data_IF_509992717067
#
_entry.id   IF_509992717067
#
_cell.length_a   1.000
_cell.length_b   1.000
_cell.length_c   1.000
_cell.angle_alpha   90.00
_cell.angle_beta   90.00
_cell.angle_gamma   90.00
#
_symmetry.space_group_name_H-M   'P 1'
#
loop_
_entity.id
_entity.type
_entity.pdbx_description
1 polymer ?
#
# COMPACT_ATOMS: atom_id res chain seq x y z
N UNK A 1 -20.65 2.29 -11.00
CA UNK A 1 -21.06 1.67 -9.17
C UNK A 1 -20.61 2.10 -7.94
N UNK A 2 -21.35 3.66 -7.42
CA UNK A 2 -20.46 3.94 -6.32
C UNK A 2 -20.77 2.26 -5.23
N UNK A 3 -19.44 2.51 -4.34
CA UNK A 3 -19.88 1.67 -3.10
C UNK A 3 -20.54 2.69 -2.13
N UNK A 4 -21.92 2.89 -2.29
CA UNK A 4 -22.10 3.56 -0.58
C UNK A 4 -22.10 2.53 0.46
N UNK A 5 -20.13 3.13 0.95
CA UNK A 5 -19.71 2.91 2.02
C UNK A 5 -20.37 3.02 2.88
N UNK A 6 -21.04 2.17 4.02
CA UNK A 6 -21.50 2.10 5.20
C UNK A 6 -21.27 3.02 6.23
N UNK A 7 -21.67 3.79 6.27
CA UNK A 7 -21.88 4.81 7.62
C UNK A 7 -21.94 3.61 8.98
N UNK A 8 -20.56 3.22 9.14
CA UNK A 8 -20.66 2.47 10.31
C UNK A 8 -20.16 3.16 11.30
N UNK A 9 -20.81 3.83 11.77
CA UNK A 9 -20.35 4.80 13.00
C UNK A 9 -21.05 3.72 14.64
N UNK A 10 -19.96 3.07 14.54
CA UNK A 10 -20.44 2.12 15.78
C UNK A 10 -19.08 2.61 16.54
N UNK A 11 -19.76 3.50 17.73
CA UNK A 11 -18.58 4.06 18.59
C UNK A 11 -17.67 2.65 19.02
N UNK A 12 -16.39 2.85 18.82
CA UNK A 12 -15.29 2.37 19.03
C UNK A 12 -15.05 2.33 20.29
N UNK A 13 -15.31 1.45 21.24
CA UNK A 13 -14.87 1.48 22.90
C UNK A 13 -13.92 1.85 22.90
N UNK A 14 -13.28 2.84 23.89
CA UNK A 14 -11.96 3.45 23.76
C UNK A 14 -11.33 1.31 24.35
N UNK A 15 -10.41 1.11 23.51
CA UNK A 15 -10.71 -0.42 23.39
C UNK A 15 -9.29 -0.80 22.60
N UNK A 16 -8.76 -1.94 22.53
CA UNK A 16 -7.64 -2.58 22.07
C UNK A 16 -8.52 -2.70 20.46
N UNK A 17 -7.74 -2.91 19.54
CA UNK A 17 -7.99 -3.10 18.58
C UNK A 17 -8.49 -4.42 17.79
N UNK A 18 -9.37 -4.12 16.98
CA UNK A 18 -10.85 -5.58 16.49
C UNK A 18 -10.82 -5.23 15.40
N UNK A 19 -10.91 -6.84 14.48
CA UNK A 19 -11.25 -7.22 13.77
C UNK A 19 -12.68 -7.24 13.23
N UNK A 20 -13.46 -6.81 12.44
CA UNK A 20 -14.81 -7.16 12.00
C UNK A 20 -14.83 -7.61 10.76
N UNK A 21 -15.38 -8.69 10.80
CA UNK A 21 -15.53 -9.74 9.56
C UNK A 21 -17.13 -10.06 8.78
N UNK A 22 -17.14 -9.18 7.19
CA UNK A 22 -18.39 -9.24 6.92
C UNK A 22 -17.80 -10.16 5.64
N UNK A 23 -18.96 -10.13 5.01
CA UNK A 23 -18.93 -11.29 3.44
C UNK A 23 -17.75 -11.08 2.46
N UNK A 24 -17.74 -9.49 2.32
CA UNK A 24 -17.07 -8.70 1.01
C UNK A 24 -15.84 -8.22 1.62
N UNK A 25 -15.66 -7.69 2.91
CA UNK A 25 -14.33 -6.97 3.24
C UNK A 25 -14.24 -7.29 5.04
N UNK A 26 -13.02 -7.63 5.21
CA UNK A 26 -12.57 -7.34 6.92
C UNK A 26 -12.52 -5.85 7.12
N UNK A 27 -12.97 -5.61 8.43
CA UNK A 27 -12.41 -4.06 8.76
C UNK A 27 -11.94 -4.10 9.82
N UNK A 28 -10.36 -3.68 10.12
CA UNK A 28 -9.07 -3.61 11.09
C UNK A 28 -10.01 -2.07 11.51
N UNK A 29 -9.70 -2.18 13.24
CA UNK A 29 -10.09 -0.75 13.83
C UNK A 29 -9.61 -0.67 15.34
N UNK A 30 -9.53 0.47 15.61
CA UNK A 30 -9.10 0.51 16.91
C UNK A 30 -9.74 2.33 17.29
N UNK A 31 -9.06 3.05 18.11
CA UNK A 31 -9.69 4.37 18.93
C UNK A 31 -9.22 5.20 17.79
N UNK A 32 -8.27 4.79 16.99
CA UNK A 32 -7.38 6.27 15.87
C UNK A 32 -7.51 5.58 14.62
N UNK A 33 -7.95 4.52 14.33
CA UNK A 33 -7.87 4.57 12.54
C UNK A 33 -8.89 3.19 12.59
N UNK A 34 -9.30 3.00 11.09
CA UNK A 34 -9.81 2.10 10.75
C UNK A 34 -9.24 2.04 9.25
N UNK A 35 -9.35 0.36 8.73
CA UNK A 35 -8.74 0.01 8.15
C UNK A 35 -9.56 -1.13 7.10
N UNK A 36 -10.02 -0.99 6.16
CA UNK A 36 -11.02 -1.81 5.08
C UNK A 36 -10.53 -2.34 4.26
N UNK A 37 -10.56 -3.83 4.44
CA UNK A 37 -9.68 -4.53 3.09
C UNK A 37 -10.54 -5.44 2.75
N UNK A 38 -11.01 -5.20 1.24
CA UNK A 38 -11.96 -6.04 0.29
C UNK A 38 -11.28 -6.87 -0.50
N UNK A 39 -12.24 -8.06 0.04
CA UNK A 39 -11.99 -9.50 -1.05
C UNK A 39 -11.69 -9.48 -2.05
N UNK A 40 -12.78 -8.77 -2.86
CA UNK A 40 -13.13 -8.31 -4.28
C UNK A 40 -12.13 -7.66 -4.71
N UNK A 41 -10.95 -7.20 -3.65
CA UNK A 41 -9.20 -6.52 -4.15
C UNK A 41 -8.49 -7.19 -3.94
N UNK A 42 -8.47 -8.82 -3.68
CA UNK A 42 -7.17 -8.70 -2.82
C UNK A 42 -6.86 -8.83 -1.85
N UNK A 43 -7.80 -8.20 -0.96
CA UNK A 43 -7.35 -8.13 0.02
C UNK A 43 -6.83 -7.21 0.91
N UNK A 44 -6.59 -6.03 -0.32
CA UNK A 44 -5.68 -4.84 -0.45
C UNK A 44 -6.71 -3.92 0.78
N UNK A 45 -6.26 -2.31 0.81
CA UNK A 45 -6.89 -1.43 1.62
C UNK A 45 -7.73 -0.89 0.78
N UNK A 46 -8.99 -0.73 0.72
CA UNK A 46 -10.00 -0.18 0.10
C UNK A 46 -10.13 1.20 0.68
N UNK A 47 -9.78 1.20 2.23
CA UNK A 47 -9.95 2.11 2.71
C UNK A 47 -9.13 2.75 4.15
N UNK A 48 -8.23 3.55 4.33
CA UNK A 48 -7.67 4.03 5.65
C UNK A 48 -7.96 5.50 6.13
N UNK A 49 -8.72 5.64 7.29
CA UNK A 49 -9.21 6.44 8.07
C UNK A 49 -9.13 6.71 9.31
N UNK A 50 -9.36 8.00 9.74
CA UNK A 50 -9.16 8.17 11.72
C UNK A 50 -10.71 7.69 11.95
N UNK A 51 -10.90 7.92 13.02
CA UNK A 51 -11.94 7.47 14.02
C UNK A 51 -12.85 8.92 13.70
N UNK A 52 -12.46 9.79 13.31
CA UNK A 52 -13.93 11.04 12.67
C UNK A 52 -14.24 10.65 11.17
N UNK A 53 -13.71 9.47 10.79
CA UNK A 53 -14.12 9.19 9.32
C UNK A 53 -13.14 10.17 8.00
N UNK A 54 -12.42 10.83 8.70
CA UNK A 54 -11.40 11.23 7.60
C UNK A 54 -10.42 10.34 6.78
N UNK A 55 -10.24 10.71 5.66
CA UNK A 55 -9.70 9.51 4.95
C UNK A 55 -8.11 10.15 5.05
N UNK A 56 -7.16 8.98 4.63
CA UNK A 56 -5.86 9.37 4.92
C UNK A 56 -5.46 8.97 3.47
N UNK A 57 -6.22 7.36 2.86
CA UNK A 57 -5.33 6.83 1.97
C UNK A 57 -6.95 5.81 1.70
N UNK A 58 -7.08 5.76 0.13
CA UNK A 58 -8.04 4.19 -0.22
C UNK A 58 -7.76 4.18 -1.69
N UNK A 59 -8.39 2.85 -1.64
CA UNK A 59 -7.87 2.41 -3.38
C UNK A 59 -6.17 2.06 -3.62
N UNK A 60 -5.95 0.94 -2.77
CA UNK A 60 -4.81 0.53 -2.65
C UNK A 60 -4.49 -0.12 -3.83
N UNK A 61 -3.23 -0.67 -4.86
CA UNK A 61 -3.48 -1.42 -5.53
C UNK A 61 -2.14 -1.89 -5.84
N UNK A 62 -1.95 -3.60 -5.72
CA UNK A 62 -0.76 -3.70 -6.34
C UNK A 62 -1.10 -4.89 -7.45
N UNK A 63 0.07 -4.35 -8.10
CA UNK A 63 0.36 -4.53 -9.54
C UNK A 63 1.65 -4.50 -10.21
N UNK A 64 1.63 -5.01 -11.64
CA UNK A 64 2.54 -5.02 -12.04
C UNK A 64 2.26 -4.82 -13.33
N UNK A 65 3.02 -4.38 -14.49
CA UNK A 65 3.00 -4.29 -15.74
C UNK A 65 3.99 -4.73 -16.70
N UNK A 66 4.29 -4.31 -18.04
CA UNK A 66 4.94 -4.60 -19.15
C UNK A 66 6.48 -5.37 -18.50
N UNK A 67 6.90 -6.39 -18.99
CA UNK A 67 8.34 -7.09 -19.19
C UNK A 67 8.04 -8.03 -17.62
N UNK A 68 7.10 -7.97 -16.82
CA UNK A 68 7.25 -8.73 -15.52
C UNK A 68 6.01 -9.98 -16.04
N UNK A 69 5.58 -9.93 -17.23
CA UNK A 69 4.66 -11.13 -17.83
C UNK A 69 5.32 -11.19 -19.23
N UNK A 70 5.43 -12.47 -19.95
CA UNK A 70 6.19 -12.73 -20.86
C UNK A 70 4.66 -12.38 -21.75
N UNK A 71 4.46 -12.10 -22.90
CA UNK A 71 3.50 -11.32 -23.79
C UNK A 71 2.81 -9.97 -23.63
N UNK A 72 3.19 -8.96 -22.44
CA UNK A 72 2.09 -7.83 -22.30
C UNK A 72 1.59 -8.03 -21.48
N UNK A 73 0.80 -6.48 -20.95
CA UNK A 73 -0.55 -6.76 -19.94
C UNK A 73 -0.39 -6.45 -18.46
N UNK A 74 -1.64 -6.39 -17.93
CA UNK A 74 -1.09 -6.11 -16.50
C UNK A 74 -1.91 -6.76 -16.06
N UNK A 75 -0.93 -7.37 -14.94
CA UNK A 75 -1.54 -8.51 -13.23
C UNK A 75 -1.51 -7.72 -12.03
N UNK A 76 -2.81 -7.63 -11.38
CA UNK A 76 -2.99 -6.84 -10.30
C UNK A 76 -3.55 -8.12 -9.05
N UNK A 77 -3.69 -7.56 -7.80
CA UNK A 77 -4.13 -8.37 -7.12
C UNK A 77 -5.62 -7.99 -7.08
N UNK A 78 -6.39 -7.17 -7.59
CA UNK A 78 -7.74 -6.72 -7.47
C UNK A 78 -8.32 -7.29 -8.43
N UNK A 79 -7.34 -8.57 -9.55
CA UNK A 79 -8.42 -9.37 -9.99
C UNK A 79 -8.27 -10.73 -9.17
N UNK A 80 -7.40 -10.64 -7.96
CA UNK A 80 -8.01 -11.56 -7.18
C UNK A 80 -10.03 -11.89 -6.19
N UNK A 81 -10.56 -12.30 -6.58
CA UNK A 81 -11.66 -12.07 -5.78
C UNK A 81 -11.56 -12.86 -4.61
N UNK A 82 -10.89 -13.95 -4.49
CA UNK A 82 -11.18 -14.93 -3.11
C UNK A 82 -10.05 -14.83 -2.85
N UNK A 83 -9.49 -14.20 -1.98
CA UNK A 83 -8.08 -14.46 -1.30
C UNK A 83 -8.13 -15.10 0.02
N UNK A 84 -7.13 -15.76 0.41
CA UNK A 84 -7.16 -16.34 1.69
C UNK A 84 -6.81 -15.29 2.47
N UNK A 85 -7.80 -15.42 3.27
CA UNK A 85 -7.57 -14.03 4.73
C UNK A 85 -7.60 -14.83 6.20
N UNK A 86 -6.82 -14.89 7.02
CA UNK A 86 -6.31 -15.36 8.16
C UNK A 86 -6.30 -14.16 9.45
N UNK A 87 -6.23 -14.36 10.57
CA UNK A 87 -6.28 -13.12 11.91
C UNK A 87 -5.68 -13.73 12.96
N UNK A 88 -4.99 -13.01 13.68
CA UNK A 88 -4.50 -13.68 15.00
C UNK A 88 -4.51 -12.09 15.95
N UNK A 89 -5.52 -12.89 16.96
CA UNK A 89 -5.65 -11.40 17.65
C UNK A 89 -5.22 -12.16 19.01
N UNK A 90 -4.70 -10.68 19.80
CA UNK A 90 -3.72 -11.17 21.04
C UNK A 90 -2.68 -10.18 21.31
N UNK A 91 -2.07 -9.91 22.65
CA UNK A 91 -1.58 -9.01 23.18
C UNK A 91 -1.90 -7.78 23.03
N UNK A 92 -2.54 -7.38 22.85
CA UNK A 92 -3.13 -5.82 22.87
C UNK A 92 -3.11 -5.10 20.87
N UNK A 93 -2.95 -6.68 19.87
CA UNK A 93 -2.57 -6.40 18.96
C UNK A 93 -3.87 -7.36 18.15
N UNK A 94 -4.11 -6.63 16.69
CA UNK A 94 -4.72 -7.92 15.69
C UNK A 94 -3.80 -7.76 14.67
N UNK A 95 -3.67 -9.28 14.00
CA UNK A 95 -2.75 -9.43 12.92
C UNK A 95 -3.59 -10.12 11.80
N UNK A 96 -4.01 -9.40 10.52
CA UNK A 96 -4.65 -10.20 9.47
C UNK A 96 -3.54 -10.43 8.15
N UNK A 97 -3.41 -11.02 7.65
CA UNK A 97 -2.87 -11.75 6.86
C UNK A 97 -3.36 -12.19 5.54
N UNK A 98 -3.29 -11.77 4.42
CA UNK A 98 -3.62 -11.56 3.46
C UNK A 98 -2.71 -12.40 2.36
N UNK A 99 -3.72 -13.76 1.58
CA UNK A 99 -2.42 -14.48 0.77
C UNK A 99 -3.32 -14.55 -0.47
N UNK A 100 -2.57 -14.48 -1.67
CA UNK A 100 -3.25 -14.36 -3.19
C UNK A 100 -2.02 -14.55 -4.56
N UNK A 101 -2.69 -14.10 -5.65
CA UNK A 101 -2.04 -14.45 -6.45
C UNK A 101 -2.37 -13.15 -7.46
N UNK A 102 -1.46 -11.86 -8.17
CA UNK A 102 -1.38 -11.44 -9.49
C UNK A 102 -2.00 -11.99 -10.46
N UNK A 103 -3.32 -11.63 -10.68
CA UNK A 103 -3.94 -12.42 -11.72
C UNK A 103 -4.03 -11.32 -13.18
N UNK A 104 -4.76 -11.97 -13.80
CA UNK A 104 -4.87 -10.96 -15.33
C UNK A 104 -6.20 -10.59 -15.52
N UNK A 105 -6.80 -9.37 -15.82
CA UNK A 105 -7.82 -9.24 -15.88
C UNK A 105 -8.58 -10.09 -16.61
N UNK A 106 -9.83 -10.37 -15.94
CA UNK A 106 -10.89 -11.11 -15.58
C UNK A 106 -10.92 -12.36 -14.68
N UNK A 107 -9.58 -12.17 -13.74
CA UNK A 107 -9.01 -13.23 -12.69
C UNK A 107 -8.32 -14.64 -13.54
N UNK A 108 -7.77 -14.49 -14.83
CA UNK A 108 -7.62 -15.30 -15.35
C UNK A 108 -6.08 -15.88 -14.78
N UNK A 109 -5.77 -17.02 -14.43
CA UNK A 109 -4.38 -17.69 -13.96
C UNK A 109 -3.23 -17.85 -14.89
N UNK A 110 -1.91 -17.72 -14.79
CA UNK A 110 -1.26 -18.06 -15.51
C UNK A 110 -0.20 -18.73 -14.54
N UNK A 111 0.90 -19.85 -15.14
CA UNK A 111 1.89 -20.72 -14.19
C UNK A 111 3.09 -19.68 -13.44
N UNK A 112 3.30 -18.64 -14.28
CA UNK A 112 4.32 -17.86 -13.23
C UNK A 112 3.85 -16.50 -12.26
N UNK A 113 2.39 -16.99 -11.92
CA UNK A 113 1.70 -15.80 -11.74
C UNK A 113 2.86 -15.66 -10.04
N UNK A 114 2.59 -14.52 -9.45
CA UNK A 114 3.57 -13.43 -8.47
C UNK A 114 2.48 -13.79 -7.62
N UNK A 115 2.78 -14.80 -6.26
CA UNK A 115 1.89 -14.91 -5.91
C UNK A 115 2.47 -13.74 -4.09
N UNK A 116 1.40 -13.32 -3.85
CA UNK A 116 1.98 -12.33 -2.52
C UNK A 116 0.96 -12.80 -1.26
N UNK A 117 2.00 -12.25 -0.15
CA UNK A 117 1.51 -12.37 0.79
C UNK A 117 1.29 -11.03 2.07
N UNK A 118 -0.04 -10.18 2.49
CA UNK A 118 0.46 -8.98 2.92
C UNK A 118 -0.02 -9.52 4.52
N UNK A 119 0.80 -8.88 5.55
CA UNK A 119 0.32 -8.67 7.29
C UNK A 119 0.43 -7.55 7.06
N UNK A 120 -1.35 -7.32 7.55
CA UNK A 120 -1.46 -5.96 8.11
C UNK A 120 -1.53 -6.03 9.95
N UNK A 121 -1.09 -5.17 10.67
CA UNK A 121 -0.65 -5.17 12.13
C UNK A 121 -1.34 -4.19 13.06
N UNK A 122 -2.33 -3.88 13.65
CA UNK A 122 -2.80 -2.74 13.76
C UNK A 122 -2.94 -3.20 15.28
N UNK A 123 -2.04 -2.01 16.23
CA UNK A 123 -2.26 -1.73 17.82
C UNK A 123 -2.91 -1.05 18.10
N UNK A 124 -3.01 -0.36 19.81
CA UNK A 124 -3.80 0.63 20.29
C UNK A 124 -3.36 2.08 19.59
N UNK A 125 -2.07 2.56 19.50
CA UNK A 125 -2.18 3.64 18.49
C UNK A 125 -2.09 3.97 17.23
N UNK A 126 -1.99 5.01 16.96
CA UNK A 126 -2.39 5.25 15.49
C UNK A 126 -1.61 5.07 14.27
N UNK A 127 -1.39 3.54 14.47
CA UNK A 127 0.11 3.22 13.56
C UNK A 127 -0.65 1.84 12.85
N UNK A 128 -0.64 1.81 11.45
CA UNK A 128 -0.79 0.54 10.82
C UNK A 128 0.40 0.07 10.22
N UNK A 129 0.99 -1.20 10.85
CA UNK A 129 1.87 -1.85 9.96
C UNK A 129 1.70 -2.98 9.57
N UNK A 130 2.34 -2.63 7.53
CA UNK A 130 2.33 -3.56 6.97
C UNK A 130 3.44 -4.30 6.28
N UNK A 131 3.33 -5.14 5.88
CA UNK A 131 4.52 -6.17 5.12
C UNK A 131 3.95 -6.91 4.17
N UNK A 132 4.66 -6.76 3.19
CA UNK A 132 4.24 -7.29 1.58
C UNK A 132 5.23 -8.33 1.78
N UNK A 133 5.19 -9.74 1.28
CA UNK A 133 5.74 -10.03 0.79
C UNK A 133 5.41 -11.03 -0.67
N UNK A 134 6.44 -10.89 -1.94
CA UNK A 134 6.09 -11.30 -3.02
C UNK A 134 6.61 -12.69 -3.16
N UNK A 135 6.27 -13.38 -4.22
CA UNK A 135 7.17 -14.92 -4.60
C UNK A 135 6.93 -15.20 -5.98
N UNK A 136 7.78 -16.02 -6.83
CA UNK A 136 6.96 -16.33 -7.91
C UNK A 136 7.67 -17.58 -8.23
N UNK A 137 6.90 -18.90 -8.91
CA UNK A 137 6.99 -20.43 -8.90
C UNK A 137 8.34 -20.26 -9.93
N UNK A 138 8.53 -19.46 -10.59
CA UNK A 138 9.73 -19.32 -12.18
C UNK A 138 10.92 -18.43 -11.36
N UNK A 139 12.30 -18.78 -12.59
CA UNK A 139 13.06 -18.27 -12.16
C UNK A 139 12.80 -16.85 -13.20
N UNK A 140 12.75 -15.69 -12.43
CA UNK A 140 12.87 -14.52 -13.62
C UNK A 140 14.21 -13.94 -14.08
N UNK A 141 15.12 -14.30 -15.04
CA UNK A 141 16.22 -13.21 -15.54
C UNK A 141 15.45 -11.68 -16.41
N UNK A 142 16.09 -11.09 -15.82
CA UNK A 142 16.18 -9.61 -16.13
C UNK A 142 15.05 -8.98 -15.94
N UNK A 143 14.28 -9.16 -14.87
CA UNK A 143 12.72 -8.25 -14.50
C UNK A 143 12.86 -7.01 -14.91
N UNK A 144 12.63 -7.04 -15.84
CA UNK A 144 12.42 -5.49 -15.55
C UNK A 144 11.19 -4.99 -15.96
N UNK A 145 10.75 -3.83 -15.24
CA UNK A 145 8.97 -3.68 -15.97
C UNK A 145 8.60 -2.73 -14.44
N UNK A 146 7.01 -2.31 -14.44
CA UNK A 146 6.97 -2.03 -13.08
C UNK A 146 6.30 -3.23 -11.98
N UNK A 147 6.49 -2.80 -11.03
CA UNK A 147 5.89 -3.72 -10.12
C UNK A 147 5.51 -2.62 -8.84
N UNK A 148 4.51 -2.66 -8.33
CA UNK A 148 4.41 -1.91 -7.21
C UNK A 148 3.24 -1.83 -6.11
N UNK A 149 3.22 -1.25 -4.66
CA UNK A 149 2.27 -0.90 -3.86
C UNK A 149 1.81 0.56 -4.41
N UNK A 150 0.73 0.81 -4.90
CA UNK A 150 0.36 2.26 -5.00
C UNK A 150 -0.75 2.68 -4.29
N UNK A 151 -1.60 3.71 -3.62
CA UNK A 151 -1.70 4.42 -2.76
C UNK A 151 -2.62 5.81 -3.26
N UNK A 152 -3.75 5.79 -3.24
CA UNK A 152 -4.07 6.83 -3.39
C UNK A 152 -4.59 7.69 -2.26
N UNK A 153 -3.72 8.84 -1.76
CA UNK A 153 -4.04 9.67 -1.20
C UNK A 153 -4.73 11.27 -1.32
N UNK A 154 -6.20 10.99 -0.95
CA UNK A 154 -7.17 12.41 -1.76
C UNK A 154 -6.95 13.19 -0.81
N UNK A 155 -7.23 14.52 -1.66
CA UNK A 155 -7.27 15.79 -0.74
C UNK A 155 -6.30 16.17 -0.23
N UNK A 156 -5.11 15.69 -0.02
CA UNK A 156 -3.86 16.38 0.45
C UNK A 156 -2.86 17.83 -0.39
N UNK A 157 -2.84 18.15 0.58
CA UNK A 157 -1.96 19.87 -0.54
C UNK A 157 -0.67 19.73 -0.39
N UNK A 158 -0.14 19.06 0.70
CA UNK A 158 1.36 18.94 0.22
C UNK A 158 1.51 17.69 1.22
N UNK A 159 3.13 17.11 -0.07
CA UNK A 159 3.94 16.55 -0.06
C UNK A 159 5.15 16.57 0.79
N UNK A 160 5.66 15.58 1.97
CA UNK A 160 7.11 15.53 2.05
C UNK A 160 8.16 14.44 1.51
N UNK A 161 9.21 14.24 1.86
CA UNK A 161 10.10 13.34 1.71
C UNK A 161 11.30 13.58 2.66
N UNK A 162 11.80 12.57 3.57
CA UNK A 162 13.11 12.99 4.37
C UNK A 162 14.02 12.10 3.68
N UNK A 163 14.73 13.10 2.84
CA UNK A 163 15.97 12.65 2.08
C UNK A 163 17.73 13.28 2.59
N UNK A 164 18.61 12.63 1.58
CA UNK A 164 19.81 12.75 2.33
C UNK A 164 20.14 14.35 2.25
N UNK A 165 19.21 15.31 1.52
CA UNK A 165 19.66 16.61 1.96
C UNK A 165 19.11 17.47 2.87
N UNK A 166 18.03 16.69 3.63
CA UNK A 166 16.88 17.06 3.95
C UNK A 166 15.46 16.66 3.77
N UNK A 167 14.56 17.58 4.41
CA UNK A 167 13.34 17.81 4.35
C UNK A 167 13.04 18.58 2.73
N UNK A 168 12.78 17.41 1.71
CA UNK A 168 12.19 18.19 0.72
C UNK A 168 10.74 18.03 0.73
N UNK A 169 9.73 18.95 0.25
CA UNK A 169 8.83 19.32 0.32
C UNK A 169 7.72 20.42 -0.26
N UNK A 170 6.84 20.10 -0.64
CA UNK A 170 6.05 20.52 -1.98
C UNK A 170 4.20 20.83 -1.80
N UNK A 171 4.00 21.65 -1.89
CA UNK A 171 2.36 22.15 -2.66
C UNK A 171 2.04 20.89 -3.27
N UNK A 172 0.81 19.63 -3.89
CA UNK A 172 0.40 19.50 -4.78
C UNK A 172 -0.40 20.34 -5.44
N UNK A 173 -0.01 20.21 -6.99
CA UNK A 173 0.09 21.70 -8.05
C UNK A 173 -1.22 21.34 -8.61
N UNK A 174 -1.38 22.08 -9.67
CA UNK A 174 -2.03 21.79 -10.98
C UNK A 174 -1.56 20.52 -12.19
N UNK A 175 0.12 19.71 -11.64
CA UNK A 175 0.73 19.33 -12.77
C UNK A 175 0.09 18.02 -12.55
N UNK A 176 -0.06 17.07 -13.71
CA UNK A 176 -0.73 16.19 -13.91
C UNK A 176 1.05 14.84 -13.98
N UNK A 177 1.86 14.78 -13.28
CA UNK A 177 2.71 14.18 -13.11
C UNK A 177 3.47 13.32 -12.12
N UNK A 178 4.85 12.84 -12.27
CA UNK A 178 5.97 12.57 -11.04
C UNK A 178 5.85 13.99 -10.16
N UNK A 179 5.81 14.38 -9.12
CA UNK A 179 5.80 15.99 -8.57
C UNK A 179 7.19 15.30 -7.65
N UNK A 180 7.53 14.22 -7.34
CA UNK A 180 8.99 13.96 -6.67
C UNK A 180 9.59 12.24 -6.41
N UNK A 181 10.39 12.06 -6.44
CA UNK A 181 11.27 10.65 -6.52
C UNK A 181 12.32 10.40 -5.92
N UNK A 182 12.32 9.31 -5.52
CA UNK A 182 13.62 8.80 -4.47
C UNK A 182 15.23 8.10 -5.65
N UNK A 183 14.56 7.63 -6.66
CA UNK A 183 15.26 7.29 -7.79
C UNK A 183 16.27 8.72 -8.05
N UNK A 184 15.73 10.11 -8.22
CA UNK A 184 16.36 11.47 -8.47
C UNK A 184 16.84 12.48 -6.88
N UNK A 185 16.04 11.79 -5.79
CA UNK A 185 16.63 12.19 -4.56
C UNK A 185 16.40 11.23 -3.63
N UNK A 186 17.40 10.45 -3.39
CA UNK A 186 17.54 9.21 -2.01
C UNK A 186 16.92 10.12 -0.72
N UNK A 187 16.48 9.06 -0.72
CA UNK A 187 15.64 9.33 1.33
C UNK A 187 17.13 8.83 1.99
N UNK A 188 16.72 9.41 3.44
CA UNK A 188 17.65 9.19 4.20
C UNK A 188 17.44 7.87 4.66
N UNK A 189 18.71 6.98 4.99
CA UNK A 189 18.31 5.25 5.17
C UNK A 189 18.00 5.38 6.81
N UNK A 190 18.56 6.82 7.51
CA UNK A 190 17.78 6.84 9.02
C UNK A 190 17.00 6.99 9.44
N UNK A 191 16.35 7.60 8.12
CA UNK A 191 14.70 8.28 8.42
C UNK A 191 14.06 8.02 7.08
N UNK A 192 14.00 6.99 6.83
CA UNK A 192 13.18 6.72 5.65
C UNK A 192 11.75 6.89 5.64
N UNK A 193 11.66 7.78 5.28
CA UNK A 193 10.18 8.59 5.54
C UNK A 193 9.42 9.62 4.62
N UNK A 194 8.43 9.29 3.71
CA UNK A 194 7.58 9.78 2.69
C UNK A 194 6.30 10.16 3.96
N UNK A 195 5.62 11.60 3.17
CA UNK A 195 3.93 11.74 3.59
C UNK A 195 3.26 12.61 2.91
N UNK A 196 2.04 12.92 3.56
CA UNK A 196 1.27 13.67 2.94
C UNK A 196 0.50 14.72 4.68
N UNK A 197 0.59 15.76 3.86
CA UNK A 197 -0.48 17.33 4.81
C UNK A 197 -1.71 17.72 4.23
N UNK A 198 -2.63 17.57 4.89
CA UNK A 198 -4.01 17.91 4.69
C UNK A 198 -4.30 19.49 5.05
N UNK A 199 -5.26 20.41 4.54
CA UNK A 199 -5.47 21.74 4.67
C UNK A 199 -6.33 21.91 6.17
N UNK A 200 -6.41 21.20 6.64
CA UNK A 200 -6.93 20.62 8.51
C UNK A 200 -5.92 19.97 9.12
N UNK A 201 -4.76 20.08 8.65
CA UNK A 201 -3.34 20.11 9.56
C UNK A 201 -3.08 18.44 9.62
N UNK A 202 -4.27 17.62 9.89
CA UNK A 202 -3.80 16.35 9.34
C UNK A 202 -2.60 15.77 8.76
N UNK A 203 -1.66 14.54 9.32
CA UNK A 203 -0.68 14.49 8.61
C UNK A 203 -1.07 12.63 8.44
N UNK A 204 0.11 12.37 7.38
CA UNK A 204 -0.14 10.94 7.16
C UNK A 204 1.77 10.72 6.99
N UNK A 205 2.13 9.71 7.59
CA UNK A 205 3.47 9.41 7.63
C UNK A 205 3.77 8.10 7.00
N UNK A 206 4.60 7.72 5.74
CA UNK A 206 4.64 6.37 5.92
C UNK A 206 6.55 6.37 5.84
N UNK A 207 6.90 5.56 7.41
CA UNK A 207 7.87 5.11 7.80
C UNK A 207 8.10 3.65 8.15
N UNK A 208 9.46 3.24 8.45
CA UNK A 208 10.19 1.86 8.48
C UNK A 208 9.88 1.28 7.31
N UNK A 209 10.06 1.65 6.25
CA UNK A 209 10.49 1.49 4.85
C UNK A 209 11.84 0.81 4.77
N UNK A 210 11.56 -0.77 4.52
CA UNK A 210 12.54 -2.11 4.78
C UNK A 210 12.24 -2.96 3.55
N UNK A 211 13.46 -3.02 2.74
CA UNK A 211 12.91 -3.99 1.82
C UNK A 211 13.97 -5.10 1.49
N UNK A 212 13.77 -6.41 1.88
CA UNK A 212 14.54 -7.55 1.42
C UNK A 212 14.83 -7.89 -0.51
N UNK A 213 14.61 -7.31 -1.29
CA UNK A 213 14.67 -7.06 -2.83
C UNK A 213 14.86 -5.34 -3.26
N UNK A 214 14.24 -5.49 -4.53
CA UNK A 214 14.41 -4.27 -4.91
C UNK A 214 13.06 -3.38 -4.33
N UNK A 215 13.82 -2.04 -4.04
CA UNK A 215 12.70 -1.04 -3.86
C UNK A 215 13.04 0.53 -4.81
N UNK A 216 13.63 -0.39 -6.09
CA UNK A 216 13.89 0.95 -7.17
C UNK A 216 13.24 2.63 -7.12
N UNK A 217 12.26 2.49 -6.61
CA UNK A 217 11.72 3.85 -6.53
C UNK A 217 10.33 4.33 -5.32
N UNK A 218 11.17 5.21 -4.82
CA UNK A 218 9.45 5.60 -3.71
C UNK A 218 9.08 7.15 -4.78
N UNK A 219 7.64 7.47 -4.75
CA UNK A 219 7.35 8.36 -5.62
C UNK A 219 5.80 9.11 -5.63
N UNK A 220 5.71 10.41 -5.47
CA UNK A 220 4.46 10.70 -5.30
C UNK A 220 4.05 11.16 -6.78
N UNK A 221 2.67 10.49 -7.86
CA UNK A 221 2.39 11.72 -8.53
C UNK A 221 1.12 11.95 -8.46
N UNK A 222 1.18 12.58 -8.80
CA UNK A 222 -0.36 13.41 -8.68
C UNK A 222 -1.12 13.25 -10.16
N UNK A 223 -2.50 12.69 -10.24
CA UNK A 223 -2.95 12.33 -11.60
C UNK A 223 -4.07 13.48 -12.23
N UNK A 224 -4.52 14.69 -11.44
CA UNK A 224 -5.17 15.49 -11.14
C UNK A 224 -5.36 16.50 -10.17
N UNK A 225 -5.45 17.49 -9.43
CA UNK A 225 -5.83 18.17 -8.73
C UNK A 225 -6.74 17.48 -7.09
N UNK A 226 -6.36 16.99 -6.51
CA UNK A 226 -6.94 16.56 -5.12
C UNK A 226 -7.01 15.41 -5.17
N UNK A 227 -5.73 14.33 -6.31
CA UNK A 227 -5.54 13.11 -6.46
C UNK A 227 -4.23 12.69 -6.93
N UNK A 228 -3.19 12.40 -5.68
CA UNK A 228 -2.22 12.27 -5.65
C UNK A 228 -2.18 10.62 -5.08
N UNK A 229 -1.30 10.12 -5.78
CA UNK A 229 -0.73 8.77 -5.27
C UNK A 229 0.67 8.24 -4.66
N UNK A 230 0.21 7.80 -4.06
CA UNK A 230 2.32 7.10 -2.98
C UNK A 230 2.24 5.84 -3.86
N UNK A 231 3.60 5.98 -4.43
CA UNK A 231 3.57 4.53 -5.25
C UNK A 231 5.25 3.74 -4.96
N UNK A 232 5.34 2.63 -4.11
CA UNK A 232 6.45 2.20 -3.78
C UNK A 232 6.82 1.12 -4.55
N UNK A 233 7.87 1.10 -5.58
CA UNK A 233 7.56 -0.03 -7.05
C UNK A 233 8.90 -0.34 -6.35
N UNK A 234 9.08 -1.43 -6.42
CA UNK A 234 9.92 -2.23 -6.40
C UNK A 234 10.97 -2.62 -7.34
N UNK A 235 9.99 -2.62 -8.46
CA UNK A 235 10.69 -2.86 -10.08
C UNK A 235 10.03 -1.93 -10.32
N UNK A 236 10.60 -0.39 -11.27
CA UNK A 236 11.01 1.11 -12.09
C UNK A 236 11.51 0.24 -12.94
N UNK A 237 11.76 -0.71 -13.88
CA UNK A 237 12.25 -0.91 -14.88
C UNK A 237 13.85 -0.33 -15.16
N UNK A 238 14.27 0.11 -14.01
CA UNK A 238 15.72 1.22 -14.02
C UNK A 238 16.86 -0.39 -14.14
N UNK A 239 16.79 -1.24 -13.41
CA UNK A 239 17.82 -2.52 -13.76
C UNK A 239 17.55 -3.69 -13.58
N UNK A 240 17.73 -4.59 -14.45
CA UNK A 240 17.64 -5.82 -14.62
C UNK A 240 17.85 -6.59 -13.02
N UNK A 241 16.55 -7.45 -12.58
CA UNK A 241 16.67 -7.94 -11.55
C UNK A 241 16.73 -9.63 -11.31
N UNK A 242 17.27 -10.31 -10.97
CA UNK A 242 17.15 -12.14 -11.35
C UNK A 242 16.28 -12.74 -9.66
N UNK A 243 15.41 -12.85 -10.14
CA UNK A 243 14.56 -13.26 -9.39
C UNK A 243 14.05 -14.62 -9.31
N UNK A 244 15.20 -15.37 -7.99
CA UNK A 244 15.30 -16.89 -7.61
C UNK A 244 13.49 -17.86 -7.66
N UNK A 245 13.48 -18.54 -8.04
CA UNK A 245 12.08 -19.24 -7.75
C UNK A 245 11.99 -19.50 -6.47
N UNK A 246 10.37 -18.59 -6.05
CA UNK A 246 10.47 -18.94 -4.29
C UNK A 246 11.18 -18.01 -3.84
N UNK A 247 12.42 -17.28 -3.79
CA UNK A 247 12.75 -16.44 -2.89
C UNK A 247 11.87 -15.11 -3.00
N UNK A 248 11.67 -14.64 -1.38
CA UNK A 248 10.82 -13.92 -1.22
C UNK A 248 11.72 -12.17 -1.46
N UNK A 249 10.91 -11.74 -2.03
CA UNK A 249 10.92 -10.05 -1.89
C UNK A 249 9.85 -9.58 -0.81
N UNK A 250 10.81 -8.44 -0.32
CA UNK A 250 9.80 -8.19 1.12
C UNK A 250 9.74 -6.59 0.63
N UNK A 251 8.77 -5.96 1.32
CA UNK A 251 8.76 -4.72 1.83
C UNK A 251 8.14 -4.36 2.97
N UNK A 252 8.51 -3.59 3.74
CA UNK A 252 7.62 -3.23 5.66
C UNK A 252 7.84 -1.93 5.79
N UNK A 253 6.57 -1.85 6.07
CA UNK A 253 6.12 -0.33 6.41
C UNK A 253 5.35 0.41 7.75
N UNK A 254 5.33 1.52 8.00
CA UNK A 254 4.13 1.95 8.80
C UNK A 254 3.59 2.67 8.35
N UNK A 255 2.39 3.28 8.81
CA UNK A 255 1.72 4.36 8.37
C UNK A 255 1.30 4.64 9.48
N UNK A 256 2.03 5.96 9.72
CA UNK A 256 1.11 6.35 11.06
C UNK A 256 0.50 7.81 10.41
N UNK A 257 -0.83 8.03 11.18
CA UNK A 257 -1.57 9.05 10.92
C UNK A 257 -1.49 10.00 12.36
N UNK A 258 -1.40 11.23 12.13
CA UNK A 258 -1.46 12.23 13.31
C UNK A 258 -2.54 12.66 12.72
N UNK A 259 -3.90 12.63 13.43
CA UNK A 259 -5.14 13.52 14.01
C UNK A 259 -4.54 14.90 14.79
N UNK A 260 -4.85 16.04 13.97
CA UNK A 260 -5.11 17.29 14.93
C UNK A 260 -6.38 17.08 15.67
#
# INVERSE_FOLDING_TARGET
>A
MWLSLLTLALLAPAGAPVVVREPDHWVLRNAHLQCVLARSRGGLPVLVADAAGRVYWRDARLYADWGTIAGGGTIAASHCHDPEMTVVEGNGRVQVTVAGRLLCEGGQEFPEAIRYRITYTLGSGPELGLRLELTTPVERRDASGFLALAMAVPDAREWYAHTLEGVAAERFGAATDRVWQSAEESLDPERPEVGALWADGRRLAVTDLRATGPLENVFWHQARPGEASLFLALLCGSAPHVWSPNAPWTLALRLVTHPE
#
